data_IF_068687219184
#
_entry.id   IF_068687219184
#
_cell.length_a   1.000
_cell.length_b   1.000
_cell.length_c   1.000
_cell.angle_alpha   90.00
_cell.angle_beta   90.00
_cell.angle_gamma   90.00
#
_symmetry.space_group_name_H-M   'P 1'
#
loop_
_entity.id
_entity.type
_entity.pdbx_description
1 polymer ?
#
# COMPACT_ATOMS: atom_id res chain seq x y z
N UNK A 1 7.54 8.22 -9.42
CA UNK A 1 7.58 8.35 -8.25
C UNK A 1 9.09 7.40 -7.29
N UNK A 2 8.70 7.99 -6.12
CA UNK A 2 10.07 7.50 -5.36
C UNK A 2 9.79 5.98 -5.04
N UNK A 3 10.43 5.24 -4.58
CA UNK A 3 10.35 4.40 -3.66
C UNK A 3 9.56 4.43 -2.41
N UNK A 4 9.90 5.65 -1.92
CA UNK A 4 9.69 5.82 -0.26
C UNK A 4 7.91 6.24 -0.55
N UNK A 5 7.68 7.03 -2.26
CA UNK A 5 6.36 7.11 -2.19
C UNK A 5 5.34 6.07 -2.56
N UNK A 6 6.03 5.18 -3.22
CA UNK A 6 5.33 3.96 -3.56
C UNK A 6 4.85 3.52 -1.90
N UNK A 7 5.88 2.95 -1.14
CA UNK A 7 5.34 2.39 0.04
C UNK A 7 4.38 2.98 0.83
N UNK A 8 4.42 4.62 0.53
CA UNK A 8 3.74 5.27 1.49
C UNK A 8 1.98 5.19 0.86
N UNK A 9 1.95 5.12 -0.03
CA UNK A 9 0.73 4.87 -1.23
C UNK A 9 0.16 3.74 -0.95
N UNK A 10 1.01 2.63 -0.93
CA UNK A 10 0.59 0.96 -0.59
C UNK A 10 -0.16 0.47 0.11
N UNK A 11 -0.17 0.75 1.37
CA UNK A 11 -1.17 0.87 3.02
C UNK A 11 -2.56 1.59 2.28
N UNK A 12 -2.44 2.67 1.53
CA UNK A 12 -3.56 3.89 1.13
C UNK A 12 -4.07 3.17 0.06
N UNK A 13 -3.98 2.07 -0.32
CA UNK A 13 -4.58 1.38 -1.23
C UNK A 13 -5.95 0.68 -0.80
N UNK A 14 -5.64 0.52 0.35
CA UNK A 14 -6.40 -1.11 0.78
C UNK A 14 -7.88 0.40 1.14
N UNK A 15 -9.14 0.06 1.66
CA UNK A 15 -10.21 0.74 1.58
C UNK A 15 -10.49 1.19 3.18
N UNK A 16 -9.77 -0.23 4.11
CA UNK A 16 -10.00 -0.09 5.29
C UNK A 16 -8.87 0.71 5.33
N UNK A 17 -8.01 1.06 5.14
CA UNK A 17 -6.11 2.34 6.00
C UNK A 17 -7.17 3.53 5.47
N UNK A 18 -6.91 4.43 6.53
CA UNK A 18 -7.48 6.10 6.80
C UNK A 18 -6.22 6.59 6.64
N UNK A 19 -5.19 6.00 7.41
CA UNK A 19 -4.33 7.21 7.41
C UNK A 19 -2.70 5.96 7.75
N UNK A 20 -1.51 6.95 7.27
CA UNK A 20 -0.81 6.10 7.46
C UNK A 20 0.41 6.74 8.57
N UNK A 21 1.13 6.34 9.67
CA UNK A 21 2.37 6.78 10.28
C UNK A 21 3.34 6.69 9.67
N UNK A 22 4.32 7.70 9.80
CA UNK A 22 5.58 7.69 9.51
C UNK A 22 6.30 8.06 9.63
N UNK A 23 7.66 8.19 9.68
CA UNK A 23 8.87 9.33 10.29
C UNK A 23 9.93 9.26 9.11
N UNK A 24 10.58 10.97 9.51
CA UNK A 24 11.46 11.13 8.77
C UNK A 24 12.33 12.44 9.49
N UNK A 25 13.63 12.59 8.59
CA UNK A 25 14.88 12.67 9.94
C UNK A 25 14.99 14.36 9.40
N UNK A 26 14.37 14.58 8.25
CA UNK A 26 14.67 16.00 7.50
C UNK A 26 13.56 16.27 6.98
N UNK A 27 13.70 17.86 6.29
CA UNK A 27 12.74 18.30 5.77
C UNK A 27 12.99 17.74 4.06
N UNK A 28 13.73 17.31 3.55
CA UNK A 28 13.79 16.65 1.93
C UNK A 28 12.74 15.34 2.41
N UNK A 29 13.13 14.23 3.25
CA UNK A 29 12.62 13.46 3.15
C UNK A 29 11.21 13.40 3.65
N UNK A 30 10.49 14.83 4.04
CA UNK A 30 9.58 14.95 4.61
C UNK A 30 8.50 15.48 3.20
N UNK A 31 9.33 16.58 2.60
CA UNK A 31 8.55 17.06 1.12
C UNK A 31 8.44 15.67 0.29
N UNK A 32 9.42 14.59 -0.12
CA UNK A 32 9.22 13.73 -0.57
C UNK A 32 8.25 12.81 0.02
N UNK A 33 7.78 12.46 1.28
CA UNK A 33 6.74 11.89 1.40
C UNK A 33 5.28 12.20 1.46
N UNK A 34 5.52 13.54 1.45
CA UNK A 34 4.27 14.10 1.35
C UNK A 34 3.39 13.65 -0.36
N UNK A 35 4.66 13.90 -0.82
CA UNK A 35 4.39 14.00 -2.65
C UNK A 35 3.38 12.23 -2.61
N UNK A 36 3.87 11.56 -1.67
CA UNK A 36 3.27 9.83 -1.55
C UNK A 36 2.16 9.76 -1.77
N UNK A 37 1.80 10.64 -0.16
CA UNK A 37 0.09 10.60 -0.04
C UNK A 37 -1.15 11.04 -1.31
N UNK A 38 -0.68 12.21 -2.73
CA UNK A 38 -1.28 12.32 -3.47
C UNK A 38 -1.03 11.37 -4.54
N UNK A 39 -0.18 10.25 -4.68
CA UNK A 39 -0.24 9.18 -5.31
C UNK A 39 -1.41 8.22 -4.94
N UNK A 40 -1.34 8.04 -6.50
CA UNK A 40 -2.47 6.74 -6.71
C UNK A 40 -1.50 5.78 -7.60
N UNK A 41 -2.02 4.24 -7.02
CA UNK A 41 -0.82 3.46 -7.57
C UNK A 41 -2.12 2.62 -8.47
N UNK A 42 -1.37 2.20 -9.99
CA UNK A 42 -2.08 1.92 -10.93
C UNK A 42 -2.54 0.25 -10.55
N UNK A 43 -3.25 -0.65 -11.07
CA UNK A 43 -3.26 -2.15 -10.65
C UNK A 43 -2.13 -2.63 -11.74
N UNK A 44 -1.57 -2.18 -12.42
CA UNK A 44 0.02 -3.06 -12.61
C UNK A 44 1.23 -2.83 -11.99
N UNK A 45 0.94 -1.91 -11.02
CA UNK A 45 2.20 -1.76 -10.23
C UNK A 45 1.80 -2.08 -9.12
N UNK A 46 0.34 -2.82 -8.53
CA UNK A 46 -0.38 -3.41 -7.55
C UNK A 46 0.30 -4.93 -7.78
N UNK A 47 0.15 -5.11 -8.93
CA UNK A 47 0.00 -6.03 -9.45
C UNK A 47 1.42 -6.86 -9.65
N UNK A 48 2.20 -6.10 -9.76
CA UNK A 48 4.41 -5.96 -9.86
C UNK A 48 4.37 -6.57 -8.16
N UNK A 49 4.02 -5.56 -7.72
CA UNK A 49 4.47 -5.25 -5.96
C UNK A 49 3.92 -7.26 -5.79
N UNK A 50 2.28 -7.63 -6.19
CA UNK A 50 1.90 -9.10 -5.51
C UNK A 50 2.89 -10.11 -6.33
N UNK A 51 3.37 -9.86 -7.62
CA UNK A 51 4.31 -11.24 -8.33
C UNK A 51 5.76 -11.12 -7.17
N UNK A 52 6.02 -9.84 -6.98
CA UNK A 52 7.48 -9.82 -5.83
C UNK A 52 7.31 -10.68 -4.41
N UNK A 53 5.72 -10.09 -3.88
CA UNK A 53 5.56 -10.59 -2.38
C UNK A 53 4.10 -10.87 -2.42
N UNK A 54 3.68 -12.15 -2.54
CA UNK A 54 2.66 -12.49 -2.97
C UNK A 54 1.63 -12.34 -1.52
N UNK A 55 0.46 -12.04 -1.77
CA UNK A 55 -0.73 -11.11 -0.65
C UNK A 55 -0.46 -12.08 0.34
N UNK A 56 -0.77 -11.86 1.31
CA UNK A 56 -1.46 -12.99 2.78
C UNK A 56 0.52 -13.26 2.89
N UNK A 57 1.62 -13.35 2.51
CA UNK A 57 3.20 -13.78 2.98
C UNK A 57 3.76 -12.99 4.00
N UNK A 58 3.66 -13.72 4.66
CA UNK A 58 4.52 -13.23 6.50
C UNK A 58 5.80 -13.90 6.38
N UNK A 59 6.81 -13.49 7.23
CA UNK A 59 8.02 -13.86 7.74
C UNK A 59 7.99 -15.14 8.59
N UNK A 60 7.19 -15.32 9.17
CA UNK A 60 6.56 -16.71 10.34
C UNK A 60 4.99 -16.95 9.98
N UNK A 61 4.69 -18.19 9.56
CA UNK A 61 3.52 -18.35 9.55
C UNK A 61 2.56 -18.86 10.56
N UNK A 62 3.49 -19.13 11.89
CA UNK A 62 2.94 -19.47 13.10
C UNK A 62 2.33 -17.69 13.47
N UNK A 63 2.52 -16.50 13.05
CA UNK A 63 2.20 -15.28 13.59
C UNK A 63 1.20 -14.52 12.54
N UNK A 64 0.67 -15.56 11.70
CA UNK A 64 -0.34 -15.73 10.46
C UNK A 64 -1.39 -14.83 10.68
N UNK A 65 -2.24 -15.65 11.55
CA UNK A 65 -3.91 -15.63 12.39
C UNK A 65 -4.57 -16.34 11.55
N UNK A 66 -5.77 -15.49 11.64
CA UNK A 66 -6.67 -16.12 10.73
C UNK A 66 -6.60 -14.88 9.47
N UNK A 67 -7.12 -15.67 7.74
CA UNK A 67 -6.84 -15.25 6.78
C UNK A 67 -8.49 -14.54 6.70
N UNK A 68 -8.58 -13.11 6.68
CA UNK A 68 -10.31 -12.51 6.33
C UNK A 68 -10.58 -12.50 5.28
N UNK A 69 -11.61 -12.01 4.82
CA UNK A 69 -12.02 -11.86 3.26
C UNK A 69 -11.64 -10.51 2.87
N UNK A 70 -11.28 -9.41 3.35
CA UNK A 70 -10.50 -8.47 3.32
C UNK A 70 -8.57 -8.25 2.91
N UNK A 71 -8.70 -9.32 3.26
CA UNK A 71 -7.23 -9.70 2.86
C UNK A 71 -6.56 -10.40 1.72
N UNK A 72 -7.69 -10.23 1.02
CA UNK A 72 -7.82 -10.70 -0.78
C UNK A 72 -7.27 -9.56 -1.41
N UNK A 73 -6.75 -9.96 -2.56
CA UNK A 73 -6.14 -8.83 -3.83
C UNK A 73 -7.27 -7.93 -3.31
N UNK A 74 -8.65 -8.07 -3.95
CA UNK A 74 -9.39 -7.52 -5.12
C UNK A 74 -10.02 -6.65 -3.51
N UNK A 75 -10.27 -7.16 -2.20
CA UNK A 75 -10.86 -6.50 -1.03
C UNK A 75 -9.73 -5.38 -1.17
N UNK A 76 -8.51 -5.39 -1.20
CA UNK A 76 -7.34 -4.18 -0.34
C UNK A 76 -7.11 -3.46 -1.54
N UNK A 77 -7.34 -3.61 -3.25
CA UNK A 77 -7.15 -2.63 -3.56
C UNK A 77 -8.25 -1.03 -3.72
N UNK A 78 -8.52 -0.23 -3.45
CA UNK A 78 -9.17 0.85 -4.11
C UNK A 78 -9.08 1.00 -5.50
N UNK A 79 -10.18 0.36 -5.60
CA UNK A 79 -10.89 0.50 -7.33
C UNK A 79 -10.88 2.02 -7.82
N UNK A 80 -10.46 2.71 -8.82
CA UNK A 80 -10.64 3.79 -9.45
C UNK A 80 -11.96 3.64 -9.13
N UNK A 81 -12.77 4.38 -8.41
CA UNK A 81 -14.72 4.63 -8.80
C UNK A 81 -14.54 4.77 -10.41
N UNK A 82 -16.14 4.25 -10.87
CA UNK A 82 -16.35 4.32 -11.78
C UNK A 82 -16.42 5.68 -12.31
N UNK A 83 -16.74 6.59 -11.35
CA UNK A 83 -16.21 8.04 -11.84
C UNK A 83 -15.61 8.84 -11.64
N UNK A 84 -14.36 7.85 -10.99
CA UNK A 84 -13.20 8.64 -10.57
C UNK A 84 -12.50 9.31 -11.99
#
# INVERSE_FOLDING_TARGET
MSLAQMALAFPLAHPGVTAVNFGVRNMRQLTDAKAGFGTRLTNDVLDAIDACNPPGSIVDEADRGWIMPWMAPEARRRQPSAVA
#
